data_IF_172001218756
#
_entry.id   IF_172001218756
#
_cell.length_a   1.000
_cell.length_b   1.000
_cell.length_c   1.000
_cell.angle_alpha   90.00
_cell.angle_beta   90.00
_cell.angle_gamma   90.00
#
_symmetry.space_group_name_H-M   'P 1'
#
loop_
_entity.id
_entity.type
_entity.pdbx_description
1 polymer ?
#
# COMPACT_ATOMS: atom_id res chain seq x y z
N UNK A 1 14.85 -22.89 -24.09
CA UNK A 1 14.18 -22.41 -22.90
C UNK A 1 15.66 -21.05 -22.24
N UNK A 2 16.56 -20.82 -22.32
CA UNK A 2 17.24 -19.86 -21.95
C UNK A 2 17.30 -18.63 -22.94
N UNK A 3 17.88 -19.16 -24.28
CA UNK A 3 17.48 -18.39 -25.54
C UNK A 3 16.47 -17.35 -25.60
N UNK A 4 15.19 -17.96 -25.76
CA UNK A 4 13.73 -18.00 -25.71
C UNK A 4 13.47 -16.41 -24.33
N UNK A 5 14.14 -16.85 -23.01
CA UNK A 5 14.19 -15.90 -21.86
C UNK A 5 14.92 -14.63 -22.32
N UNK A 6 16.26 -15.25 -22.80
CA UNK A 6 16.73 -13.49 -23.30
C UNK A 6 16.16 -12.48 -23.88
N UNK A 7 15.61 -12.70 -25.47
CA UNK A 7 15.50 -12.36 -26.02
C UNK A 7 14.09 -11.69 -25.40
N UNK A 8 13.00 -12.13 -24.36
CA UNK A 8 12.14 -11.64 -24.04
C UNK A 8 12.30 -10.11 -23.42
N UNK A 9 13.48 -10.98 -22.24
CA UNK A 9 13.80 -9.68 -21.38
C UNK A 9 14.74 -8.97 -22.01
N UNK A 10 15.44 -8.98 -23.35
CA UNK A 10 15.61 -8.00 -24.36
C UNK A 10 14.86 -7.20 -24.75
N UNK A 11 13.23 -7.64 -24.68
CA UNK A 11 11.91 -6.29 -25.29
C UNK A 11 11.31 -5.73 -24.63
N UNK A 12 10.84 -6.45 -22.90
CA UNK A 12 10.16 -6.09 -22.28
C UNK A 12 10.84 -5.73 -20.82
N UNK A 13 12.22 -6.07 -20.59
CA UNK A 13 13.30 -5.51 -20.01
C UNK A 13 13.35 -7.08 -18.89
N UNK A 14 14.31 -6.77 -17.72
CA UNK A 14 14.58 -7.97 -17.02
C UNK A 14 13.67 -7.34 -15.65
N UNK A 15 14.31 -8.36 -15.20
CA UNK A 15 13.64 -8.28 -13.01
C UNK A 15 14.58 -6.79 -12.63
N UNK A 16 14.22 -6.06 -12.33
CA UNK A 16 14.53 -5.19 -11.45
C UNK A 16 15.21 -5.79 -10.34
N UNK A 17 16.52 -5.22 -9.16
CA UNK A 17 17.05 -5.63 -8.43
C UNK A 17 16.37 -5.44 -7.39
N UNK A 18 15.92 -6.42 -6.78
CA UNK A 18 14.54 -5.67 -5.07
C UNK A 18 15.99 -5.66 -4.20
N UNK A 19 15.19 -4.33 -3.62
CA UNK A 19 15.81 -4.18 -2.31
C UNK A 19 15.52 -5.60 -1.47
N UNK A 20 16.81 -5.32 -0.82
CA UNK A 20 16.89 -6.62 -0.14
C UNK A 20 15.69 -7.22 0.84
N UNK A 21 15.33 -6.20 1.83
CA UNK A 21 14.57 -6.41 2.54
C UNK A 21 13.21 -7.04 1.63
N UNK A 22 12.71 -6.83 0.38
CA UNK A 22 11.64 -7.61 0.03
C UNK A 22 11.72 -8.63 -0.32
N UNK A 23 13.22 -9.34 -0.01
CA UNK A 23 12.98 -10.98 0.07
C UNK A 23 13.00 -11.41 1.37
N UNK A 24 12.59 -10.98 2.44
CA UNK A 24 12.66 -11.54 3.78
C UNK A 24 11.40 -11.85 3.88
N UNK A 25 10.65 -12.46 5.37
CA UNK A 25 9.58 -12.85 5.24
C UNK A 25 8.53 -11.63 5.80
N UNK A 26 7.44 -11.35 4.78
CA UNK A 26 6.15 -10.08 5.12
C UNK A 26 5.22 -10.61 5.58
N UNK A 27 4.89 -9.81 6.41
CA UNK A 27 3.81 -10.69 7.10
C UNK A 27 2.21 -9.24 6.96
N UNK A 28 1.51 -10.11 6.84
CA UNK A 28 0.28 -9.06 6.40
C UNK A 28 -1.23 -10.19 6.73
N UNK A 29 -2.33 -9.50 7.32
CA UNK A 29 -3.83 -9.67 6.93
C UNK A 29 -4.50 -8.84 6.29
N UNK A 30 -5.72 -8.97 6.23
CA UNK A 30 -6.37 -8.03 5.95
C UNK A 30 -7.55 -8.24 7.36
N UNK A 31 -7.58 -7.13 8.69
CA UNK A 31 -6.48 -6.35 8.88
C UNK A 31 -5.78 -6.29 9.91
N UNK A 32 -4.82 -5.57 10.11
CA UNK A 32 -4.57 -5.10 11.84
C UNK A 32 -5.09 -4.20 12.01
N UNK A 33 -5.62 -4.09 13.06
CA UNK A 33 -7.00 -3.26 13.97
C UNK A 33 -6.69 -1.92 14.22
N UNK A 34 -5.72 -1.83 14.33
CA UNK A 34 -5.17 -0.41 14.80
C UNK A 34 -3.77 -0.41 15.40
N UNK A 35 -2.87 0.85 15.66
CA UNK A 35 -1.61 0.65 15.97
C UNK A 35 -1.41 0.12 17.01
N UNK A 36 -2.02 -0.44 18.04
CA UNK A 36 -1.84 -0.83 18.92
C UNK A 36 -1.43 -2.71 19.22
N UNK A 37 -2.22 -3.13 18.00
CA UNK A 37 -2.31 -3.86 17.48
C UNK A 37 -1.11 -4.90 16.24
N UNK A 38 -0.56 -3.78 15.75
CA UNK A 38 1.07 -3.63 14.80
C UNK A 38 2.02 -3.88 15.95
N UNK A 39 1.61 -3.46 17.29
CA UNK A 39 2.88 -3.20 18.09
C UNK A 39 3.15 -4.43 18.64
N UNK A 40 2.29 -5.22 19.09
CA UNK A 40 1.28 -6.20 19.24
C UNK A 40 2.30 -7.33 18.86
N UNK A 41 1.84 -7.04 17.17
CA UNK A 41 2.49 -8.16 16.54
C UNK A 41 3.79 -8.34 16.38
N UNK A 42 4.63 -6.96 15.54
CA UNK A 42 5.75 -6.77 16.04
C UNK A 42 6.56 -7.34 17.26
N UNK A 43 6.25 -7.16 18.90
CA UNK A 43 6.42 -7.68 19.60
C UNK A 43 6.41 -9.10 19.39
N UNK A 44 5.35 -9.85 19.09
CA UNK A 44 5.47 -11.34 19.13
C UNK A 44 6.20 -11.67 18.30
N UNK A 45 6.70 -11.48 17.13
CA UNK A 45 8.08 -11.59 16.44
C UNK A 45 9.65 -11.51 16.91
N UNK A 46 9.64 -10.52 18.08
CA UNK A 46 10.83 -10.78 18.43
C UNK A 46 10.73 -11.74 20.01
N UNK A 47 9.71 -11.44 20.72
CA UNK A 47 9.78 -12.87 21.63
C UNK A 47 9.86 -13.96 21.42
N UNK A 48 9.14 -14.28 20.05
CA UNK A 48 9.34 -15.71 19.33
C UNK A 48 10.06 -16.42 18.80
N UNK A 49 11.11 -15.43 18.83
CA UNK A 49 12.62 -15.51 17.98
C UNK A 49 11.93 -15.71 16.20
N UNK A 50 11.40 -15.57 15.50
CA UNK A 50 10.80 -15.36 14.42
C UNK A 50 10.84 -14.29 13.60
N UNK A 51 12.06 -14.19 12.38
CA UNK A 51 12.42 -13.02 11.66
C UNK A 51 11.05 -12.94 11.05
N UNK A 52 11.04 -11.41 10.30
CA UNK A 52 10.32 -10.52 9.93
C UNK A 52 10.91 -9.46 9.49
N UNK A 53 10.94 -8.68 7.57
CA UNK A 53 11.44 -7.69 7.12
C UNK A 53 10.03 -6.63 7.13
N UNK A 54 8.76 -7.33 7.23
CA UNK A 54 7.89 -5.93 6.23
C UNK A 54 6.89 -6.51 7.20
N UNK A 55 6.03 -5.54 7.92
CA UNK A 55 4.40 -5.29 7.97
C UNK A 55 3.74 -5.03 6.64
N UNK A 56 2.20 -4.88 6.83
CA UNK A 56 1.89 -4.46 5.48
C UNK A 56 0.49 -3.80 6.59
N UNK A 57 -0.23 -2.58 5.66
CA UNK A 57 -1.56 -2.51 6.15
C UNK A 57 -2.30 -2.79 4.83
N UNK A 58 -2.98 -3.20 5.34
CA UNK A 58 -4.55 -3.36 3.71
C UNK A 58 -5.34 -2.47 4.38
N UNK A 59 -6.60 -2.31 3.87
CA UNK A 59 -7.41 -1.20 3.53
C UNK A 59 -7.91 -0.44 4.32
N UNK A 60 -8.25 -1.07 5.53
CA UNK A 60 -8.75 -0.52 6.54
C UNK A 60 -8.21 0.32 7.31
N UNK A 61 -6.83 0.32 6.84
CA UNK A 61 -5.75 1.37 7.64
C UNK A 61 -6.16 3.16 7.22
N UNK A 62 -6.82 3.06 6.04
CA UNK A 62 -7.20 4.54 5.48
C UNK A 62 -8.63 5.05 6.17
N UNK A 63 -8.12 6.42 6.12
CA UNK A 63 -10.01 7.15 6.24
C UNK A 63 -10.98 6.48 4.75
N UNK A 64 -11.94 5.84 5.42
CA UNK A 64 -12.76 5.14 4.34
C UNK A 64 -13.04 5.05 3.04
N UNK A 65 -11.44 4.02 3.39
CA UNK A 65 -10.83 3.75 1.64
C UNK A 65 -10.95 5.07 1.10
N UNK A 66 -10.27 6.45 1.76
CA UNK A 66 -9.30 7.18 0.29
C UNK A 66 -8.01 7.53 0.57
N UNK A 67 -7.11 6.57 -0.20
CA UNK A 67 -5.94 6.46 0.06
C UNK A 67 -4.85 7.63 -0.02
N UNK A 68 -3.48 7.06 0.30
CA UNK A 68 -2.84 8.45 0.94
C UNK A 68 -3.43 8.91 2.19
N UNK A 69 -4.59 8.69 2.72
CA UNK A 69 -4.81 9.10 4.29
C UNK A 69 -4.69 7.89 5.01
N UNK A 70 -4.88 8.28 6.29
CA UNK A 70 -4.85 7.08 7.70
C UNK A 70 -6.45 7.24 8.36
N UNK A 71 -7.17 6.22 8.61
CA UNK A 71 -7.58 6.20 9.98
C UNK A 71 -7.99 7.07 10.98
N UNK A 72 -8.28 8.26 11.45
CA UNK A 72 -7.21 9.06 12.80
C UNK A 72 -7.58 8.21 13.99
N UNK A 73 -8.50 7.48 14.31
CA UNK A 73 -9.06 7.17 15.14
C UNK A 73 -8.19 5.34 15.80
N UNK A 74 -7.76 4.85 14.57
CA UNK A 74 -7.44 3.50 14.56
C UNK A 74 -5.63 3.98 14.26
N UNK A 75 -5.19 4.84 13.70
CA UNK A 75 -4.10 4.99 13.65
C UNK A 75 -3.97 6.33 13.48
N UNK A 76 -4.04 7.03 14.60
CA UNK A 76 -4.10 8.61 15.51
C UNK A 76 -2.10 9.01 15.47
N UNK A 77 -1.05 8.54 15.07
CA UNK A 77 0.14 8.70 14.83
C UNK A 77 0.73 7.71 13.58
N UNK A 78 0.92 8.03 12.50
CA UNK A 78 0.54 7.11 11.40
C UNK A 78 3.14 6.87 11.34
N UNK A 79 3.27 8.26 11.54
CA UNK A 79 4.38 8.89 11.47
C UNK A 79 5.18 8.07 12.64
N UNK A 80 5.00 8.06 14.02
CA UNK A 80 5.37 7.13 15.37
C UNK A 80 5.29 5.67 15.14
N UNK A 81 4.58 5.37 14.75
CA UNK A 81 3.99 4.03 14.11
C UNK A 81 5.28 3.80 13.30
N UNK A 82 5.40 4.00 11.89
CA UNK A 82 6.42 3.84 11.15
C UNK A 82 7.75 4.18 11.57
N UNK A 83 8.18 5.02 12.99
CA UNK A 83 9.61 5.02 13.32
C UNK A 83 9.67 3.69 13.81
N UNK A 84 8.57 3.46 14.86
CA UNK A 84 8.73 2.07 15.60
C UNK A 84 8.99 0.90 14.77
N UNK A 85 8.66 0.48 13.90
CA UNK A 85 8.60 -0.57 13.09
C UNK A 85 9.98 -0.46 12.41
N UNK A 86 10.14 0.82 11.38
CA UNK A 86 11.84 1.65 11.04
C UNK A 86 12.62 1.54 12.15
N UNK A 87 12.78 1.50 13.01
CA UNK A 87 13.93 1.10 14.29
C UNK A 87 14.11 0.16 14.80
N UNK A 88 13.67 -1.26 13.93
CA UNK A 88 14.30 -2.61 14.25
C UNK A 88 14.88 -2.25 13.03
N UNK A 89 15.20 -1.72 11.68
CA UNK A 89 15.47 -1.97 10.57
C UNK A 89 14.42 -2.59 9.51
N UNK A 90 13.24 -3.12 10.56
CA UNK A 90 12.09 -3.38 9.55
C UNK A 90 11.29 -2.28 8.59
N UNK A 91 10.59 -3.08 7.71
CA UNK A 91 9.63 -1.99 6.65
C UNK A 91 8.12 -2.28 6.85
N UNK A 92 7.09 -0.99 6.49
CA UNK A 92 5.80 -1.08 6.51
C UNK A 92 5.51 -1.03 4.94
N UNK A 93 4.76 -1.27 4.70
CA UNK A 93 4.26 -1.54 3.61
C UNK A 93 2.41 -1.24 3.60
N UNK A 94 1.72 -0.11 2.79
CA UNK A 94 0.59 0.49 3.25
C UNK A 94 0.09 0.11 1.52
N UNK A 95 -1.19 -0.58 1.17
CA UNK A 95 -1.70 -0.40 0.15
C UNK A 95 -2.33 1.03 -0.35
N UNK A 96 -2.39 0.33 -1.90
CA UNK A 96 -2.89 1.90 -2.40
C UNK A 96 -3.64 1.54 -4.18
N UNK A 97 -4.60 1.64 -3.50
CA UNK A 97 -5.18 0.79 -4.92
C UNK A 97 -5.30 2.11 -6.22
N UNK A 98 -5.69 1.24 -7.13
CA UNK A 98 -5.88 2.45 -8.42
C UNK A 98 -7.46 3.18 -8.41
N UNK A 99 -8.17 2.91 -7.81
CA UNK A 99 -10.23 3.60 -7.71
C UNK A 99 -9.62 4.61 -6.57
N UNK A 100 -10.16 5.76 -6.72
CA UNK A 100 -10.43 6.42 -6.03
C UNK A 100 -11.93 6.98 -5.73
N UNK A 101 -11.98 7.05 -4.26
CA UNK A 101 -14.03 7.62 -3.97
C UNK A 101 -13.61 8.71 -4.27
N UNK A 102 -15.39 9.23 -5.01
CA UNK A 102 -16.23 9.74 -5.36
C UNK A 102 -15.87 10.86 -4.03
N UNK A 103 -15.48 11.96 -3.79
CA UNK A 103 -15.73 12.62 -2.50
C UNK A 103 -15.10 14.14 -2.94
N UNK A 104 -15.79 15.53 -2.88
CA UNK A 104 -14.88 16.65 -3.06
C UNK A 104 -14.60 17.23 -1.97
N UNK A 105 -14.55 16.63 -0.80
CA UNK A 105 -13.69 16.73 0.23
C UNK A 105 -12.21 15.75 0.04
N UNK A 106 -12.34 15.13 -0.35
CA UNK A 106 -11.38 14.23 -0.95
C UNK A 106 -9.99 14.69 -1.87
N UNK A 107 -8.80 15.61 -1.49
CA UNK A 107 -8.18 16.26 -2.13
C UNK A 107 -7.29 15.62 -3.67
N UNK A 108 -7.08 14.44 -3.30
CA UNK A 108 -6.46 13.38 -4.11
C UNK A 108 -7.56 13.21 -5.81
N UNK A 109 -8.67 12.82 -5.18
CA UNK A 109 -9.83 12.94 -5.91
C UNK A 109 -9.81 14.06 -6.82
N UNK A 110 -10.26 15.17 -5.85
CA UNK A 110 -10.69 16.74 -6.53
C UNK A 110 -9.61 17.13 -7.02
N UNK A 111 -8.07 17.00 -7.48
CA UNK A 111 -7.00 17.05 -7.91
C UNK A 111 -6.79 16.10 -9.21
N UNK A 112 -7.37 15.06 -9.09
CA UNK A 112 -7.10 14.55 -10.33
C UNK A 112 -8.39 14.63 -11.48
N UNK A 113 -9.24 14.78 -10.71
CA UNK A 113 -11.03 15.48 -11.32
C UNK A 113 -10.37 16.88 -11.83
N UNK A 114 -9.36 17.70 -11.58
CA UNK A 114 -9.31 19.38 -11.84
C UNK A 114 -8.05 19.29 -13.04
N UNK A 115 -7.58 18.14 -12.97
CA UNK A 115 -6.40 17.70 -13.88
C UNK A 115 -6.74 17.02 -15.29
N UNK A 116 -7.85 16.53 -15.01
CA UNK A 116 -8.88 15.85 -16.27
C UNK A 116 -7.91 14.29 -16.54
N UNK A 117 -7.00 13.98 -15.19
CA UNK A 117 -6.46 12.46 -15.11
C UNK A 117 -6.91 11.28 -15.44
N UNK A 118 -8.10 10.82 -14.66
CA UNK A 118 -9.33 10.09 -14.97
C UNK A 118 -10.02 9.46 -15.91
N UNK A 119 -9.99 8.17 -16.15
CA UNK A 119 -10.42 7.65 -17.11
C UNK A 119 -11.57 8.19 -17.32
N UNK A 120 -11.97 8.15 -18.40
CA UNK A 120 -13.73 8.97 -19.18
C UNK A 120 -14.28 7.78 -19.47
N UNK A 121 -15.57 8.00 -19.78
CA UNK A 121 -16.98 7.30 -20.49
C UNK A 121 -16.31 6.94 -21.85
N UNK A 122 -16.97 6.41 -22.59
CA UNK A 122 -17.32 5.87 -24.38
C UNK A 122 -16.89 7.64 -24.62
N UNK A 123 -17.87 8.31 -24.08
CA UNK A 123 -18.30 9.51 -25.12
C UNK A 123 -16.92 10.43 -24.59
N UNK A 124 -15.91 10.21 -23.74
CA UNK A 124 -15.22 10.79 -23.59
C UNK A 124 -16.28 12.51 -22.58
N UNK A 125 -16.97 12.39 -22.21
CA UNK A 125 -17.97 13.92 -21.56
C UNK A 125 -17.74 13.73 -20.09
N UNK A 126 -17.66 12.68 -19.58
CA UNK A 126 -17.27 12.44 -17.59
C UNK A 126 -16.54 10.72 -17.55
N UNK A 127 -16.08 11.55 -16.53
CA UNK A 127 -14.96 10.72 -15.98
C UNK A 127 -16.00 9.34 -15.55
N UNK A 128 -14.93 8.31 -15.62
CA UNK A 128 -15.87 6.62 -15.41
C UNK A 128 -16.11 6.70 -13.75
N UNK A 129 -17.22 6.35 -14.17
CA UNK A 129 -17.75 6.00 -12.13
C UNK A 129 -17.97 4.31 -12.19
N UNK A 130 -17.66 3.28 -10.92
CA UNK A 130 -17.94 2.29 -10.84
C UNK A 130 -18.34 2.37 -9.30
N UNK A 131 -18.52 0.67 -9.09
CA UNK A 131 -18.81 0.58 -7.61
C UNK A 131 -17.09 0.15 -7.30
N UNK A 132 -16.41 0.57 -5.99
CA UNK A 132 -15.90 -0.49 -5.45
C UNK A 132 -15.40 -0.07 -3.89
N UNK A 133 -14.44 -0.50 -3.16
CA UNK A 133 -14.19 -0.41 -1.78
C UNK A 133 -14.24 1.22 -1.28
#
# INVERSE_FOLDING_TARGET
ARGVQRMIGGVTGRQHMPPLFALGYHQCRWNYDNATDIRSVDSEFDRREIPYDVLWLDIEHTDGKRYLTWDEEHFPDPVALQKHIGGKGRKMVLIVDPHLKVDEEYSVYENARNKGVLVRDRGGKRDFEGHCW
#
